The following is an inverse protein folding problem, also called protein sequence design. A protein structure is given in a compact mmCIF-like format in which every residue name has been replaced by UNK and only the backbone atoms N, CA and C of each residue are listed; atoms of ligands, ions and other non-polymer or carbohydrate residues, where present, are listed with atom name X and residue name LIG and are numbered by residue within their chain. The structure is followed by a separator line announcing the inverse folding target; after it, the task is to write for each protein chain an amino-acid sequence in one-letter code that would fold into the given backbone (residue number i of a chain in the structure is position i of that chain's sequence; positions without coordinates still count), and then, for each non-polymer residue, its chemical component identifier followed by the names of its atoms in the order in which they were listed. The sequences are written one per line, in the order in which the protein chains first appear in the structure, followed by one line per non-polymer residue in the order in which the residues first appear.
data_IF_107146818266
#
_entry.id   IF_107146818266
#
_cell.length_a   1.000
_cell.length_b   1.000
_cell.length_c   1.000
_cell.angle_alpha   90.00
_cell.angle_beta   90.00
_cell.angle_gamma   90.00
#
_symmetry.space_group_name_H-M   'P 1'
#
loop_
_entity.id
_entity.type
_entity.pdbx_description
1 polymer ?
#
# COMPACT_ATOMS: atom_id res chain seq x y z
N UNK A 1 -19.16 -1.43 5.92
CA UNK A 1 -18.07 -1.72 6.84
C UNK A 1 -18.67 -2.75 7.45
N UNK A 2 -20.05 -3.68 8.05
CA UNK A 2 -20.16 -4.92 8.54
C UNK A 2 -19.75 -5.73 7.11
N UNK A 3 -20.35 -6.00 6.07
CA UNK A 3 -20.56 -6.81 5.02
C UNK A 3 -19.19 -7.17 4.18
N UNK A 4 -18.20 -5.82 4.84
CA UNK A 4 -16.71 -5.79 4.24
C UNK A 4 -15.81 -6.49 4.84
N UNK A 5 -16.11 -6.57 6.57
CA UNK A 5 -15.35 -7.25 7.35
C UNK A 5 -15.91 -8.62 7.66
N UNK A 6 -17.25 -8.98 6.82
CA UNK A 6 -17.38 -10.39 6.81
C UNK A 6 -16.89 -11.16 5.60
N UNK A 7 -16.58 -10.19 4.68
CA UNK A 7 -16.03 -10.65 3.13
C UNK A 7 -14.75 -10.89 3.62
N UNK A 8 -14.05 -10.02 3.75
CA UNK A 8 -12.80 -9.87 4.13
C UNK A 8 -12.32 -11.15 4.91
N UNK A 9 -12.48 -11.44 6.54
CA UNK A 9 -12.31 -12.24 7.18
C UNK A 9 -12.73 -13.27 6.90
N UNK A 10 -12.97 -13.74 5.75
CA UNK A 10 -13.36 -15.14 5.62
C UNK A 10 -12.27 -15.59 4.17
N UNK A 11 -11.25 -14.61 4.41
CA UNK A 11 -10.31 -15.07 3.42
C UNK A 11 -8.99 -15.86 3.90
N UNK A 12 -8.84 -17.11 3.52
CA UNK A 12 -7.80 -18.27 3.83
C UNK A 12 -6.48 -17.49 3.16
N UNK A 13 -6.22 -17.07 2.21
CA UNK A 13 -5.18 -16.74 1.43
C UNK A 13 -5.34 -14.98 0.70
N UNK A 14 -3.97 -14.57 0.26
CA UNK A 14 -4.03 -13.34 -0.51
C UNK A 14 -4.95 -13.37 -2.01
N UNK A 15 -5.24 -14.77 -2.56
CA UNK A 15 -5.82 -15.15 -4.12
C UNK A 15 -7.50 -14.78 -3.58
N UNK A 16 -7.82 -15.67 -2.66
CA UNK A 16 -9.47 -15.92 -2.49
C UNK A 16 -9.49 -13.87 -1.57
N UNK A 17 -8.74 -13.75 -1.02
CA UNK A 17 -8.95 -11.84 -0.66
C UNK A 17 -8.91 -10.81 -1.83
N UNK A 18 -7.94 -11.37 -2.93
CA UNK A 18 -8.17 -10.82 -4.46
C UNK A 18 -9.47 -10.99 -4.64
N UNK A 19 -10.26 -12.14 -4.89
CA UNK A 19 -11.37 -12.49 -5.95
C UNK A 19 -12.74 -11.80 -4.82
N UNK A 20 -12.67 -11.93 -3.60
CA UNK A 20 -13.95 -11.66 -2.88
C UNK A 20 -13.95 -10.19 -2.69
N UNK A 21 -12.59 -9.23 -2.63
CA UNK A 21 -12.78 -7.70 -2.72
C UNK A 21 -13.12 -7.44 -4.21
N UNK A 22 -12.20 -7.91 -5.47
CA UNK A 22 -12.98 -7.94 -6.69
C UNK A 22 -14.35 -7.90 -7.27
N UNK A 23 -14.92 -8.77 -6.07
CA UNK A 23 -16.67 -9.14 -6.87
C UNK A 23 -17.27 -8.55 -5.60
N UNK A 24 -16.57 -7.57 -4.60
CA UNK A 24 -17.17 -7.11 -3.28
C UNK A 24 -18.17 -5.46 -4.25
N UNK A 25 -19.54 -5.29 -4.23
CA UNK A 25 -20.31 -4.48 -5.04
C UNK A 25 -20.42 -3.28 -3.72
N UNK A 26 -20.11 -4.03 -2.58
CA UNK A 26 -20.62 -2.26 -1.39
C UNK A 26 -19.61 -1.17 -1.81
N UNK A 27 -18.46 -1.61 -2.55
CA UNK A 27 -17.49 -0.07 -2.35
C UNK A 27 -17.99 0.87 -3.81
N UNK A 28 -18.83 1.78 -3.17
CA UNK A 28 -18.85 2.99 -4.27
C UNK A 28 -17.67 3.47 -5.27
N UNK A 29 -16.69 3.60 -5.13
CA UNK A 29 -15.22 3.60 -5.26
C UNK A 29 -15.16 2.24 -6.92
N UNK A 30 -15.85 1.16 -7.13
CA UNK A 30 -15.49 0.23 -8.28
C UNK A 30 -16.46 0.78 -9.01
N UNK A 31 -18.12 1.65 -8.98
CA UNK A 31 -18.84 1.71 -9.91
C UNK A 31 -18.05 2.56 -10.89
N UNK A 32 -16.84 3.65 -10.14
CA UNK A 32 -16.78 4.62 -11.38
C UNK A 32 -15.10 4.66 -11.53
N UNK A 33 -14.66 3.46 -11.49
CA UNK A 33 -12.91 3.25 -11.28
C UNK A 33 -12.81 2.39 -12.79
N UNK A 34 -11.75 2.59 -13.19
CA UNK A 34 -10.96 1.58 -14.48
C UNK A 34 -10.74 -0.04 -13.50
N UNK A 35 -9.48 -0.44 -14.19
CA UNK A 35 -9.16 -1.75 -13.76
C UNK A 35 -8.88 -2.11 -12.35
N UNK A 36 -9.12 -3.33 -12.06
CA UNK A 36 -8.78 -3.54 -10.50
C UNK A 36 -7.21 -4.11 -10.90
N UNK A 37 -6.44 -3.14 -9.48
CA UNK A 37 -5.06 -3.59 -9.41
C UNK A 37 -4.67 -3.34 -7.92
N UNK A 38 -4.58 -4.23 -7.49
CA UNK A 38 -4.23 -4.58 -5.84
C UNK A 38 -2.68 -5.05 -5.69
N UNK A 39 -2.15 -5.42 -6.23
CA UNK A 39 -0.71 -6.03 -5.80
C UNK A 39 0.08 -6.67 -6.84
N UNK A 40 2.02 -7.02 -6.77
CA UNK A 40 2.67 -7.54 -7.45
C UNK A 40 4.13 -7.20 -6.48
N UNK A 41 5.12 -8.58 -6.97
CA UNK A 41 5.59 -8.86 -6.26
C UNK A 41 5.90 -10.01 -6.18
N UNK A 42 6.54 -10.34 -5.02
CA UNK A 42 6.72 -11.92 -4.22
C UNK A 42 5.77 -11.47 -2.66
N UNK A 43 4.52 -12.52 -3.00
CA UNK A 43 3.75 -12.88 -2.02
C UNK A 43 4.49 -13.65 -0.51
N UNK A 44 4.65 -12.88 0.51
CA UNK A 44 5.41 -13.38 1.58
C UNK A 44 6.61 -12.94 1.68
N UNK A 45 6.76 -12.07 1.41
CA UNK A 45 8.22 -11.35 1.15
C UNK A 45 8.33 -10.84 2.97
N UNK A 46 9.80 -10.70 3.08
CA UNK A 46 9.99 -10.16 4.81
C UNK A 46 9.46 -8.36 4.39
N UNK A 47 9.78 -7.51 2.99
CA UNK A 47 9.19 -5.86 2.88
C UNK A 47 8.13 -6.43 2.49
N UNK A 48 7.29 -5.17 2.91
CA UNK A 48 5.93 -5.25 2.10
C UNK A 48 6.30 -3.49 1.76
N UNK A 49 5.52 -3.13 0.94
CA UNK A 49 5.86 -1.38 0.23
C UNK A 49 3.98 -1.47 -0.10
N UNK A 50 3.86 -0.41 0.77
CA UNK A 50 2.38 0.09 0.34
C UNK A 50 2.10 1.29 0.12
N UNK A 51 1.83 1.31 -1.10
CA UNK A 51 1.45 2.59 -1.75
C UNK A 51 0.24 2.61 -1.28
N UNK A 52 -0.71 4.08 -1.80
CA UNK A 52 -1.95 4.46 -1.72
C UNK A 52 -3.06 3.95 -3.24
N UNK A 53 -3.05 4.42 -4.35
CA UNK A 53 -3.34 3.92 -5.35
C UNK A 53 -2.82 3.71 -6.42
N UNK A 54 -3.82 2.86 -7.50
CA UNK A 54 -2.67 2.78 -8.73
C UNK A 54 -2.82 4.29 -9.64
N UNK A 55 -1.87 4.40 -10.21
CA UNK A 55 -1.68 5.31 -11.42
C UNK A 55 -2.64 5.65 -12.70
N UNK A 56 -2.36 6.16 -13.19
CA UNK A 56 -3.49 6.71 -14.60
C UNK A 56 -2.94 5.62 -15.59
N UNK A 57 -1.57 4.71 -15.85
CA UNK A 57 -0.95 4.26 -16.28
C UNK A 57 -1.36 2.34 -15.55
N UNK A 58 -1.19 2.31 -14.51
CA UNK A 58 -1.79 1.33 -13.94
C UNK A 58 -2.99 0.82 -13.94
N UNK A 59 -4.65 2.09 -14.27
CA UNK A 59 -5.52 1.80 -14.34
C UNK A 59 -6.04 1.57 -15.80
N UNK A 60 -4.66 2.08 -16.78
CA UNK A 60 -5.50 1.71 -18.22
C UNK A 60 -4.84 0.52 -18.63
N UNK A 61 -3.60 0.00 -18.10
CA UNK A 61 -3.38 -1.36 -18.16
C UNK A 61 -3.58 -2.39 -17.90
N UNK A 62 -4.03 -2.32 -16.18
CA UNK A 62 -4.50 -3.16 -15.49
C UNK A 62 -3.32 -4.04 -14.51
N UNK A 63 -2.26 -3.04 -15.01
CA UNK A 63 -1.00 -3.88 -14.27
C UNK A 63 -0.66 -3.29 -13.01
N UNK A 64 0.11 -4.05 -12.19
CA UNK A 64 0.31 -3.32 -11.19
C UNK A 64 1.84 -2.75 -11.10
N UNK A 65 2.37 -1.26 -10.58
CA UNK A 65 3.38 -1.29 -10.56
C UNK A 65 3.62 -0.57 -11.76
N UNK A 66 2.98 0.20 -12.72
CA UNK A 66 4.10 0.86 -14.10
C UNK A 66 3.95 1.89 -14.07
N UNK A 67 4.90 3.05 -15.03
CA UNK A 67 4.61 4.03 -15.26
C UNK A 67 5.62 4.45 -13.89
N UNK A 68 5.97 6.07 -14.13
CA UNK A 68 6.53 7.03 -13.80
C UNK A 68 6.89 6.87 -12.52
N UNK A 69 6.07 6.31 -11.25
CA UNK A 69 6.13 6.07 -9.83
C UNK A 69 6.58 4.90 -9.70
N UNK A 70 6.16 4.33 -10.10
CA UNK A 70 6.83 2.44 -10.50
C UNK A 70 8.10 2.39 -10.55
N UNK A 71 8.77 3.11 -11.51
CA UNK A 71 9.98 3.31 -12.42
C UNK A 71 10.71 4.21 -11.01
N UNK A 72 10.38 4.78 -10.55
CA UNK A 72 10.67 5.51 -9.64
C UNK A 72 11.11 4.44 -7.95
N UNK A 73 10.17 3.81 -7.28
CA UNK A 73 10.00 2.87 -6.48
C UNK A 73 11.25 1.72 -6.91
N UNK A 74 11.23 1.12 -8.08
CA UNK A 74 11.79 0.48 -8.41
C UNK A 74 13.86 0.43 -8.71
N UNK A 75 13.81 2.05 -8.41
CA UNK A 75 15.08 2.58 -8.23
C UNK A 75 15.63 2.55 -6.81
N UNK A 76 14.39 3.08 -6.22
CA UNK A 76 14.25 3.31 -4.51
C UNK A 76 14.76 1.62 -3.92
N UNK A 77 13.95 0.72 -4.05
CA UNK A 77 14.33 -0.44 -3.92
C UNK A 77 15.74 -1.25 -4.28
N UNK A 78 16.25 -1.06 -5.24
CA UNK A 78 17.08 -1.14 -5.98
C UNK A 78 18.55 -0.50 -5.09
N UNK A 79 18.38 0.49 -4.66
CA UNK A 79 19.19 1.28 -4.12
C UNK A 79 19.60 1.00 -2.38
N UNK A 80 18.56 -0.23 -1.88
CA UNK A 80 18.69 -1.19 -0.94
C UNK A 80 18.93 -2.17 -1.03
N UNK A 81 19.29 -2.64 -1.95
CA UNK A 81 19.64 -4.09 -2.83
C UNK A 81 17.90 -4.63 -2.64
N UNK A 82 17.36 -4.37 -2.86
CA UNK A 82 15.96 -5.24 -2.89
C UNK A 82 15.47 -4.81 -4.47
N UNK A 83 14.61 -6.31 -4.51
CA UNK A 83 14.09 -6.44 -6.35
C UNK A 83 12.48 -6.24 -5.89
N UNK A 84 11.61 -6.27 -7.34
CA UNK A 84 10.28 -6.54 -7.39
C UNK A 84 9.87 -7.78 -6.92
N UNK A 85 11.16 -8.87 -6.99
CA UNK A 85 11.26 -10.68 -6.63
C UNK A 85 11.64 -10.62 -5.10
N UNK A 86 11.66 -9.95 -4.34
CA UNK A 86 12.25 -10.04 -3.29
C UNK A 86 11.10 -9.13 -2.53
N UNK A 87 10.05 -8.60 -2.63
CA UNK A 87 9.87 -7.20 -1.98
C UNK A 87 8.04 -8.00 -2.17
N UNK A 88 7.10 -7.06 -1.89
CA UNK A 88 6.02 -7.59 -1.83
C UNK A 88 5.47 -6.05 -1.79
N UNK A 89 4.57 -5.66 -3.44
CA UNK A 89 4.06 -4.58 -3.06
C UNK A 89 2.81 -4.52 -3.43
N UNK A 90 1.97 -3.57 -2.90
CA UNK A 90 0.36 -3.67 -2.63
C UNK A 90 -0.10 -2.31 -2.25
N UNK A 91 -1.30 -1.71 -3.30
CA UNK A 91 -2.26 -0.44 -3.05
C UNK A 91 -2.70 -0.87 -1.68
N UNK A 92 -3.40 0.66 -0.98
CA UNK A 92 -4.04 0.76 0.02
C UNK A 92 -5.97 0.42 -0.34
N UNK A 93 -5.86 1.24 -1.94
CA UNK A 93 -7.27 1.23 -2.53
C UNK A 93 -6.87 0.05 -3.86
N UNK A 94 -7.51 -0.16 -4.70
CA UNK A 94 -7.25 -1.79 -5.73
C UNK A 94 -7.38 -0.67 -6.95
N UNK A 95 -8.26 0.59 -6.91
CA UNK A 95 -8.98 1.32 -7.56
C UNK A 95 -8.43 2.64 -7.63
N UNK A 96 -8.23 3.53 -8.25
CA UNK A 96 -7.54 5.02 -8.61
C UNK A 96 -8.82 5.79 -8.17
N UNK A 97 -8.79 6.36 -7.41
CA UNK A 97 -9.76 7.66 -7.30
C UNK A 97 -10.25 8.59 -8.21
N UNK A 98 -11.48 8.49 -8.48
CA UNK A 98 -11.53 9.72 -9.83
C UNK A 98 -10.86 11.11 -9.21
N UNK A 99 -10.26 11.14 -10.45
CA UNK A 99 -9.44 12.75 -10.34
C UNK A 99 -8.30 12.69 -9.37
N UNK A 100 -7.78 11.31 -8.74
CA UNK A 100 -6.91 10.89 -8.24
C UNK A 100 -7.27 11.99 -6.57
N UNK A 101 -8.06 12.29 -6.24
CA UNK A 101 -8.54 12.43 -4.97
C UNK A 101 -8.19 11.64 -4.03
N UNK A 102 -8.05 11.40 -2.45
CA UNK A 102 -7.80 10.61 -1.18
C UNK A 102 -9.53 9.96 -1.18
N UNK A 103 -9.45 8.77 -0.55
CA UNK A 103 -10.54 8.11 -0.18
C UNK A 103 -11.49 9.20 0.70
N UNK A 104 -12.63 9.25 0.42
CA UNK A 104 -13.51 9.82 1.57
C UNK A 104 -13.99 8.14 2.89
N UNK A 105 -14.59 9.11 3.87
CA UNK A 105 -15.15 8.19 5.08
C UNK A 105 -15.42 7.00 4.82
N UNK A 106 -16.65 6.81 4.04
CA UNK A 106 -17.22 5.91 3.93
C UNK A 106 -16.72 4.79 2.76
N UNK A 107 -16.08 5.08 2.44
CA UNK A 107 -14.41 4.24 1.08
C UNK A 107 -13.72 4.00 2.02
N UNK A 108 -13.36 4.34 3.23
CA UNK A 108 -12.00 3.98 3.72
C UNK A 108 -12.91 3.19 5.20
N UNK A 109 -13.79 3.55 5.22
CA UNK A 109 -14.68 2.26 6.05
C UNK A 109 -14.82 0.77 5.55
N UNK A 110 -15.41 0.96 4.24
CA UNK A 110 -15.14 0.08 3.28
C UNK A 110 -14.54 -0.82 3.08
N UNK A 111 -13.06 0.11 2.42
CA UNK A 111 -11.78 -0.74 2.09
C UNK A 111 -10.84 -1.46 3.64
N UNK A 112 -10.94 -0.43 4.25
CA UNK A 112 -9.99 -0.69 5.57
C UNK A 112 -10.36 -2.19 6.13
N UNK A 113 -11.40 -3.34 5.92
CA UNK A 113 -10.62 -4.53 6.27
C UNK A 113 -10.33 -5.39 5.55
N UNK A 114 -10.33 -5.19 4.27
CA UNK A 114 -9.72 -5.89 3.12
C UNK A 114 -8.32 -5.34 3.20
N UNK A 115 -8.06 -4.18 3.46
CA UNK A 115 -6.57 -3.77 3.63
C UNK A 115 -6.11 -4.37 4.72
N UNK A 116 -6.53 -4.22 5.57
CA UNK A 116 -6.00 -5.34 7.35
C UNK A 116 -5.59 -6.37 7.36
N UNK A 117 -7.04 -7.15 6.42
CA UNK A 117 -6.68 -8.34 6.08
C UNK A 117 -5.76 -8.78 4.75
N UNK A 118 -5.37 -7.82 3.86
CA UNK A 118 -3.65 -7.87 2.99
C UNK A 118 -2.88 -7.98 3.75
N UNK A 119 -2.72 -7.19 4.88
CA UNK A 119 -1.28 -6.91 5.34
C UNK A 119 -1.19 -8.03 6.12
N UNK A 120 -2.45 -8.73 7.04
CA UNK A 120 -2.33 -9.93 7.91
C UNK A 120 -1.94 -10.92 6.94
N UNK A 121 -2.33 -11.21 5.99
CA UNK A 121 -1.78 -12.93 5.06
C UNK A 121 -0.81 -12.56 4.37
N UNK A 122 -0.64 -11.18 4.28
CA UNK A 122 0.98 -10.92 3.72
C UNK A 122 2.10 -10.84 4.50
N UNK A 123 2.02 -11.13 5.68
CA UNK A 123 2.54 -11.42 7.25
C UNK A 123 3.96 -11.13 6.54
N UNK A 124 4.46 -9.37 6.64
CA UNK A 124 5.31 -8.74 6.43
C UNK A 124 5.99 -8.69 7.71
N UNK A 125 7.32 -8.45 7.94
CA UNK A 125 8.03 -8.28 9.34
C UNK A 125 8.05 -6.76 9.04
N UNK A 126 8.49 -6.49 7.50
CA UNK A 126 8.75 -4.75 7.74
C UNK A 126 7.76 -3.82 6.44
N UNK A 127 6.76 -3.12 7.16
CA UNK A 127 5.83 -2.31 6.43
C UNK A 127 6.32 -1.34 5.84
N UNK A 128 7.09 -0.97 4.74
CA UNK A 128 7.42 0.40 3.89
C UNK A 128 6.18 1.51 3.70
N UNK A 129 4.89 2.48 4.31
CA UNK A 129 4.14 3.03 3.55
C UNK A 129 4.57 4.23 3.16
N UNK A 130 4.06 4.50 2.27
CA UNK A 130 4.40 5.74 0.88
C UNK A 130 3.34 6.69 1.36
N UNK A 131 3.29 7.53 2.29
CA UNK A 131 2.84 8.95 1.81
C UNK A 131 1.24 8.63 2.78
N UNK A 132 0.93 10.10 2.90
CA UNK A 132 -0.30 10.13 3.77
C UNK A 132 -1.54 9.56 3.39
N UNK A 133 -1.79 9.26 2.39
CA UNK A 133 -3.17 8.89 1.98
C UNK A 133 -2.77 7.17 2.11
N UNK A 134 -2.12 6.62 2.02
CA UNK A 134 -1.80 5.19 2.71
C UNK A 134 -2.06 4.45 4.11
N UNK A 135 -1.18 5.79 4.62
CA UNK A 135 -0.84 6.18 6.01
C UNK A 135 -2.29 6.03 6.68
N UNK A 136 -3.10 6.48 6.41
CA UNK A 136 -4.63 7.09 6.65
C UNK A 136 -5.33 5.98 6.45
N UNK A 137 -5.85 5.46 4.95
CA UNK A 137 -6.18 4.32 4.60
C UNK A 137 -5.74 2.81 5.37
N UNK A 138 -4.16 2.57 5.72
CA UNK A 138 -4.00 1.78 6.89
C UNK A 138 -3.91 2.12 8.28
N UNK A 139 -4.14 3.62 9.04
CA UNK A 139 -4.00 3.30 10.47
C UNK A 139 -5.31 3.88 10.82
N UNK A 140 -6.01 4.30 9.78
CA UNK A 140 -7.34 5.15 10.52
C UNK A 140 -6.92 6.57 11.25
N UNK A 141 -5.65 6.49 11.41
CA UNK A 141 -5.51 7.77 12.33
C UNK A 141 -5.20 9.18 11.50
N UNK A 142 -5.33 10.33 11.91
CA UNK A 142 -5.48 11.73 11.61
C UNK A 142 -3.99 12.35 11.52
N UNK A 143 -3.26 12.11 12.93
CA UNK A 143 -1.81 12.89 13.10
C UNK A 143 -0.73 11.45 12.73
N UNK A 144 -0.58 11.90 11.34
CA UNK A 144 1.18 11.08 11.04
C UNK A 144 2.02 12.17 11.15
N UNK A 145 2.30 13.12 11.49
CA UNK A 145 3.34 14.36 11.69
C UNK A 145 4.20 13.25 12.75
N UNK A 146 3.91 12.74 13.54
CA UNK A 146 4.88 12.08 14.55
C UNK A 146 5.10 11.02 13.91
N UNK A 147 4.40 10.01 13.00
CA UNK A 147 5.03 8.86 12.69
C UNK A 147 6.11 8.66 11.62
N UNK A 148 6.04 9.92 10.89
CA UNK A 148 7.38 10.36 9.50
C UNK A 148 8.46 10.17 10.14
N UNK A 149 9.26 9.88 9.13
CA UNK A 149 10.82 9.26 9.70
C UNK A 149 11.04 8.75 11.26
N UNK A 150 10.01 7.71 11.47
CA UNK A 150 10.20 7.57 13.14
C UNK A 150 9.30 5.73 12.74
N UNK A 151 10.00 4.59 13.44
CA UNK A 151 9.28 3.30 13.60
C UNK A 151 8.07 3.19 14.54
N UNK A 152 7.52 2.48 14.31
CA UNK A 152 6.22 1.96 14.81
C UNK A 152 5.95 0.58 14.22
N UNK A 153 5.03 -0.03 15.36
CA UNK A 153 4.34 -1.27 15.61
C UNK A 153 3.54 -1.42 14.49
N UNK A 154 2.74 -2.09 13.55
CA UNK A 154 1.38 -2.47 12.80
C UNK A 154 0.70 -3.59 13.15
N UNK A 155 -0.27 -3.62 13.75
CA UNK A 155 -0.84 -4.82 13.80
C UNK A 155 -1.15 -5.38 12.59
N UNK A 156 -0.71 -6.69 12.41
CA UNK A 156 -1.07 -7.47 11.36
C UNK A 156 -1.70 -8.65 12.05
N UNK A 157 -2.57 -8.84 12.77
CA UNK A 157 -3.44 -9.74 13.62
C UNK A 157 -2.49 -10.23 14.20
N UNK A 158 -2.15 -11.88 14.01
CA UNK A 158 -1.28 -12.85 14.78
C UNK A 158 0.23 -12.22 15.33
N UNK A 159 0.52 -11.40 14.63
CA UNK A 159 2.29 -10.49 14.40
C UNK A 159 1.83 -9.15 14.16
N UNK A 160 3.05 -8.66 14.44
CA UNK A 160 3.23 -6.90 14.27
C UNK A 160 4.44 -6.94 13.04
N UNK A 161 4.45 -5.81 12.30
CA UNK A 161 5.50 -5.72 11.55
C UNK A 161 5.80 -4.09 11.98
N UNK A 162 7.36 -3.91 11.83
CA UNK A 162 7.90 -3.13 12.09
C UNK A 162 7.41 -2.13 10.75
N UNK A 163 6.70 -0.71 11.04
CA UNK A 163 6.28 -0.22 9.66
C UNK A 163 7.13 0.99 9.85
N UNK A 164 6.91 1.35 9.05
CA UNK A 164 7.80 3.18 8.63
C UNK A 164 7.46 3.54 7.50
N UNK A 165 6.75 4.91 7.54
CA UNK A 165 6.07 6.10 6.98
C UNK A 165 7.09 6.74 6.13
N UNK A 166 6.82 7.09 4.83
CA UNK A 166 7.94 7.48 3.77
C UNK A 166 7.14 8.52 3.66
N UNK A 167 7.81 9.15 1.94
CA UNK A 167 6.81 10.48 1.44
C UNK A 167 6.55 9.22 0.20
N UNK A 168 5.45 10.09 -0.38
CA UNK A 168 4.41 9.59 -1.76
C UNK A 168 5.47 9.50 -3.08
N UNK A 169 5.52 8.47 -3.46
CA UNK A 169 6.09 8.61 -4.76
C UNK A 169 5.79 9.84 -5.55
N UNK A 170 4.68 10.12 -6.23
CA UNK A 170 4.70 11.52 -6.68
C UNK A 170 4.74 12.80 -6.19
N UNK A 171 4.99 13.08 -4.98
CA UNK A 171 5.55 14.12 -3.95
C UNK A 171 7.13 13.82 -4.21
N UNK A 172 8.04 12.91 -4.74
CA UNK A 172 8.99 12.65 -4.58
C UNK A 172 9.24 12.76 -6.28
N UNK A 173 8.68 12.39 -7.23
CA UNK A 173 8.69 13.21 -8.52
C UNK A 173 8.45 14.57 -8.74
N UNK A 174 7.59 15.10 -8.24
CA UNK A 174 7.20 16.48 -8.32
C UNK A 174 8.49 17.48 -7.49
N UNK A 175 9.13 17.21 -6.39
CA UNK A 175 9.84 17.85 -5.78
C UNK A 175 10.98 17.20 -5.27
N UNK A 176 12.09 17.58 -6.27
CA UNK A 176 13.39 16.37 -5.81
C UNK A 176 14.25 16.76 -4.92
N UNK A 177 13.67 17.91 -4.23
CA UNK A 177 14.86 18.48 -3.29
C UNK A 177 14.35 17.26 -1.86
N UNK A 178 12.93 16.91 -1.85
CA UNK A 178 12.40 15.81 -0.83
C UNK A 178 13.27 14.46 -1.25
N UNK A 179 13.94 14.25 -2.09
CA UNK A 179 14.51 12.90 -2.21
C UNK A 179 15.71 12.68 -1.62
N UNK A 180 16.67 13.37 -0.79
CA UNK A 180 17.29 13.09 -0.06
C UNK A 180 16.45 12.89 1.73
N UNK A 181 15.46 13.42 1.91
CA UNK A 181 14.57 12.58 2.74
C UNK A 181 14.14 11.01 2.82
N UNK A 182 13.54 11.46 1.54
CA UNK A 182 13.51 9.84 1.53
C UNK A 182 14.54 9.00 0.99
N UNK A 183 15.74 9.19 0.39
CA UNK A 183 16.88 8.55 0.61
C UNK A 183 16.80 8.06 2.44
N UNK A 184 17.10 8.78 3.00
CA UNK A 184 17.12 8.48 4.93
C UNK A 184 16.87 7.88 5.19
N UNK A 185 14.88 7.81 4.93
CA UNK A 185 13.86 6.73 5.22
C UNK A 185 14.06 5.17 4.62
N UNK A 186 14.83 5.40 3.24
CA UNK A 186 14.94 4.10 2.89
C UNK A 186 16.34 3.16 3.63
N UNK A 187 17.21 4.20 3.86
CA UNK A 187 18.58 3.54 4.63
C UNK A 187 18.29 3.44 5.82
N UNK A 188 16.97 3.45 6.68
CA UNK A 188 16.96 3.21 7.64
C UNK A 188 15.93 1.79 7.92
N UNK A 189 15.84 1.86 6.54
CA UNK A 189 14.40 0.63 5.95
C UNK A 189 15.56 -0.64 5.59
N UNK A 190 16.28 -0.59 5.13
CA UNK A 190 17.86 -1.37 4.86
C UNK A 190 17.97 -1.62 5.81
N UNK A 191 18.32 -1.25 6.75
CA UNK A 191 18.80 -1.99 8.17
C UNK A 191 17.78 -3.04 9.07
N UNK A 192 16.66 -2.59 8.33
CA UNK A 192 15.58 -3.89 9.42
C UNK A 192 15.29 -5.02 8.36
N UNK A 193 15.10 -5.14 6.83
CA UNK A 193 14.50 -5.92 6.56
C UNK A 193 15.71 -6.57 5.88
N UNK A 194 17.12 -6.59 5.94
CA UNK A 194 17.70 -7.24 5.46
C UNK A 194 18.04 -8.67 6.00
#
# INVERSE_FOLDING_TARGET
ARAAREAASGAADLSELRLRLEAFDGCALKATAGHFVLAAGAPGARLMVLDFSPGEEEERSGEAFVGPEARLLDNMLKAIGCGRETAYLAYATPWRPPGGRELNASETATLLPFLQKHIELAAPQVLLILGDAAAKAALGANDLARLRGAWFDYDCGARSARAFLSLSLGNLLKTPALKRRAWRDLRAVEGAWK
#
